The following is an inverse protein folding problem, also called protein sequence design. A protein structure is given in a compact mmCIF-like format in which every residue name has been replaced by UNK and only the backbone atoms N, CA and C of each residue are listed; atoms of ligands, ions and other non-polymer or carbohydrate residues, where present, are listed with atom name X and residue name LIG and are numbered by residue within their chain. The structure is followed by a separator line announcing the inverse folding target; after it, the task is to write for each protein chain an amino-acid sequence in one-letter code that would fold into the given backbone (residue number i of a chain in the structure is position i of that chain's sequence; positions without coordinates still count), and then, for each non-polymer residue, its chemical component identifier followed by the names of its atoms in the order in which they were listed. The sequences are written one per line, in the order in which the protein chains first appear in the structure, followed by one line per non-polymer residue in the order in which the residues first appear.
data_IF_147968884508
#
_entry.id   IF_147968884508
#
_cell.length_a   1.000
_cell.length_b   1.000
_cell.length_c   1.000
_cell.angle_alpha   90.00
_cell.angle_beta   90.00
_cell.angle_gamma   90.00
#
_symmetry.space_group_name_H-M   'P 1'
#
loop_
_entity.id
_entity.type
_entity.pdbx_description
1 polymer ?
#
# COMPACT_ATOMS: atom_id res chain seq x y z
N UNK A 1 16.14 14.98 15.63
CA UNK A 1 17.01 15.31 14.20
C UNK A 1 16.23 14.75 13.18
N UNK A 2 16.04 15.65 11.78
CA UNK A 2 15.47 15.11 10.83
C UNK A 2 16.08 14.28 10.16
N UNK A 3 15.48 13.69 9.54
CA UNK A 3 16.05 12.34 9.07
C UNK A 3 15.68 12.79 7.25
N UNK A 4 16.54 12.25 6.63
CA UNK A 4 16.47 12.98 4.98
C UNK A 4 16.24 11.87 4.46
N UNK A 5 15.37 12.41 3.12
CA UNK A 5 14.78 11.47 2.49
C UNK A 5 14.99 10.27 2.17
N UNK A 6 16.22 10.45 1.39
CA UNK A 6 17.01 8.98 0.97
C UNK A 6 17.32 7.91 2.27
N UNK A 7 17.43 8.28 3.73
CA UNK A 7 17.78 7.49 4.75
C UNK A 7 16.42 6.72 5.07
N UNK A 8 15.52 7.44 4.88
CA UNK A 8 13.79 7.04 5.45
C UNK A 8 13.68 5.87 4.38
N UNK A 9 13.98 6.79 3.12
CA UNK A 9 13.53 5.31 2.07
C UNK A 9 14.59 4.10 2.23
N UNK A 10 15.75 3.99 2.79
CA UNK A 10 16.78 2.90 2.89
C UNK A 10 16.34 1.73 4.23
N UNK A 11 15.82 3.19 5.18
CA UNK A 11 15.33 2.33 6.27
C UNK A 11 14.27 1.59 6.16
N UNK A 12 13.57 2.22 5.31
CA UNK A 12 12.01 1.22 5.19
C UNK A 12 12.27 0.48 4.47
N UNK A 13 13.40 0.22 3.20
CA UNK A 13 13.03 -1.13 2.26
C UNK A 13 14.26 -1.98 3.22
N UNK A 14 14.83 -1.38 4.19
CA UNK A 14 16.28 -2.13 4.45
C UNK A 14 15.37 -3.29 6.01
N UNK A 15 14.05 -2.28 6.52
CA UNK A 15 12.92 -3.28 7.70
C UNK A 15 12.51 -4.03 6.68
N UNK A 16 11.81 -3.48 5.54
CA UNK A 16 11.10 -4.54 4.39
C UNK A 16 11.95 -5.81 4.01
N UNK A 17 12.88 -6.11 3.80
CA UNK A 17 13.92 -6.91 3.37
C UNK A 17 14.17 -7.92 4.38
N UNK A 18 13.99 -7.16 5.83
CA UNK A 18 14.58 -8.57 6.64
C UNK A 18 13.19 -9.11 7.21
N UNK A 19 12.23 -8.02 7.12
CA UNK A 19 10.56 -8.85 7.28
C UNK A 19 10.00 -9.91 6.63
N UNK A 20 10.31 -9.53 5.22
CA UNK A 20 9.86 -10.32 4.16
C UNK A 20 11.15 -11.71 4.41
N UNK A 21 12.49 -11.40 4.53
CA UNK A 21 12.96 -12.95 4.59
C UNK A 21 12.22 -13.55 5.80
N UNK A 22 12.64 -13.05 6.45
CA UNK A 22 12.38 -13.91 8.32
C UNK A 22 10.80 -13.90 8.54
N UNK A 23 9.92 -13.10 8.14
CA UNK A 23 8.56 -13.61 8.70
C UNK A 23 7.73 -13.99 7.50
N UNK A 24 7.71 -13.17 6.50
CA UNK A 24 6.41 -13.47 5.40
C UNK A 24 6.77 -14.71 4.59
N UNK A 25 8.45 -14.91 4.01
CA UNK A 25 8.26 -16.14 3.09
C UNK A 25 8.61 -17.27 4.21
N UNK A 26 8.88 -17.48 5.04
CA UNK A 26 8.98 -19.03 6.08
C UNK A 26 7.05 -19.02 6.39
N UNK A 27 6.63 -18.10 6.58
CA UNK A 27 4.76 -18.10 7.05
C UNK A 27 4.24 -19.10 5.41
N UNK A 28 4.50 -18.43 4.40
CA UNK A 28 4.25 -18.25 3.31
C UNK A 28 4.71 -20.33 3.18
N UNK A 29 6.10 -20.31 3.13
CA UNK A 29 6.44 -21.72 3.24
C UNK A 29 5.68 -22.96 4.02
N UNK A 30 5.51 -22.47 4.91
CA UNK A 30 4.08 -22.83 5.90
C UNK A 30 2.88 -23.47 5.46
N UNK A 31 2.74 -22.80 4.34
CA UNK A 31 0.86 -22.47 3.92
C UNK A 31 0.25 -21.75 4.32
N UNK A 32 0.64 -20.80 5.22
CA UNK A 32 0.07 -19.58 6.07
C UNK A 32 -0.50 -18.41 5.16
N UNK A 33 -1.49 -18.33 5.07
CA UNK A 33 -1.51 -16.38 5.08
C UNK A 33 -0.86 -15.52 5.74
N UNK A 34 -0.42 -14.48 4.95
CA UNK A 34 0.13 -12.53 5.37
C UNK A 34 -0.47 -11.85 4.92
N UNK A 35 -0.72 -11.42 5.86
CA UNK A 35 -1.77 -9.87 5.90
C UNK A 35 -0.75 -9.10 6.15
N UNK A 36 -0.39 -7.78 5.54
CA UNK A 36 0.34 -6.71 6.04
C UNK A 36 -0.33 -5.59 5.47
N UNK A 37 -0.19 -5.19 6.39
CA UNK A 37 -0.76 -3.10 6.46
C UNK A 37 0.46 -2.30 5.51
N UNK A 38 0.29 -1.63 4.66
CA UNK A 38 1.17 -1.33 3.51
C UNK A 38 2.26 -2.19 3.48
N UNK A 39 2.87 -2.28 2.01
CA UNK A 39 3.89 -3.34 1.22
C UNK A 39 4.60 -1.93 0.73
N UNK A 40 5.10 -2.49 -0.60
CA UNK A 40 6.40 -1.89 -1.42
C UNK A 40 4.94 -1.13 -2.48
N UNK A 41 3.91 -0.92 -2.51
CA UNK A 41 3.08 0.20 -3.39
C UNK A 41 3.00 1.07 -2.22
N UNK A 42 3.13 1.43 -0.92
CA UNK A 42 2.88 2.52 0.06
C UNK A 42 4.33 3.51 -0.32
N UNK A 43 5.53 2.50 -0.17
CA UNK A 43 6.71 3.26 -0.42
C UNK A 43 6.87 4.51 -2.04
N UNK A 44 5.88 3.10 -2.62
CA UNK A 44 6.12 3.81 -4.74
C UNK A 44 5.14 4.94 -4.40
N UNK A 45 4.08 4.88 -3.74
CA UNK A 45 3.21 6.34 -3.46
C UNK A 45 3.59 7.61 -2.83
N UNK A 46 4.03 6.94 -1.41
CA UNK A 46 4.59 8.16 -0.08
C UNK A 46 5.56 8.31 -0.85
N UNK A 47 6.57 7.34 -0.46
CA UNK A 47 8.27 8.01 -0.89
C UNK A 47 8.48 8.24 -2.67
N UNK A 48 8.22 8.11 -3.31
CA UNK A 48 7.94 8.18 -4.84
C UNK A 48 7.37 9.10 -5.40
N UNK A 49 5.99 9.00 -4.99
CA UNK A 49 5.06 10.39 -5.70
C UNK A 49 4.78 11.31 -4.70
N UNK A 50 4.80 11.22 -3.47
CA UNK A 50 3.87 11.87 -2.05
C UNK A 50 5.10 12.69 -2.17
N UNK A 51 6.71 12.55 -1.27
CA UNK A 51 7.55 12.89 -1.79
C UNK A 51 8.34 13.37 -2.59
N UNK A 52 7.74 13.16 -4.04
CA UNK A 52 8.31 13.49 -5.24
C UNK A 52 9.93 13.32 -5.28
N UNK A 53 10.18 11.94 -4.82
CA UNK A 53 11.62 11.17 -4.76
C UNK A 53 11.72 10.51 -5.97
N UNK A 54 10.55 10.55 -7.04
CA UNK A 54 10.58 10.09 -8.12
C UNK A 54 10.07 8.32 -8.03
N UNK A 55 9.16 7.99 -8.32
CA UNK A 55 8.44 6.67 -8.85
C UNK A 55 9.10 5.89 -9.07
N UNK A 56 10.13 5.72 -10.67
CA UNK A 56 10.72 5.09 -11.20
C UNK A 56 12.27 4.74 -10.47
N UNK A 57 12.79 5.70 -9.47
CA UNK A 57 13.71 5.39 -8.39
C UNK A 57 13.64 4.10 -7.53
N UNK A 58 12.24 4.76 -6.96
CA UNK A 58 11.87 3.88 -5.89
C UNK A 58 11.22 2.40 -6.60
N UNK A 59 10.86 2.18 -7.66
CA UNK A 59 10.31 1.43 -8.63
C UNK A 59 11.72 0.26 -8.60
N UNK A 60 12.99 1.30 -9.02
CA UNK A 60 14.09 0.44 -9.67
C UNK A 60 14.66 -0.37 -8.20
N UNK A 61 14.52 0.37 -6.87
CA UNK A 61 15.08 0.07 -5.62
C UNK A 61 14.45 -1.34 -5.09
N UNK A 62 13.26 -1.13 -5.50
CA UNK A 62 12.08 -2.41 -4.84
C UNK A 62 12.90 -3.61 -5.73
N UNK A 63 12.58 -3.48 -6.97
CA UNK A 63 12.74 -4.27 -8.62
C UNK A 63 14.60 -4.94 -7.84
N UNK A 64 15.23 -4.63 -7.38
CA UNK A 64 16.58 -4.63 -7.02
C UNK A 64 16.67 -5.45 -5.57
N UNK A 65 15.88 -5.10 -4.65
CA UNK A 65 15.32 -5.53 -3.49
C UNK A 65 15.22 -7.23 -3.16
N UNK A 66 13.76 -6.96 -3.84
CA UNK A 66 12.71 -7.82 -4.07
C UNK A 66 12.64 -8.81 -4.74
N UNK A 67 12.71 -8.17 -6.58
CA UNK A 67 12.13 -9.01 -7.33
C UNK A 67 11.16 -8.41 -7.89
N UNK A 68 10.80 -10.34 -8.68
CA UNK A 68 9.02 -10.20 -8.55
C UNK A 68 8.50 -10.27 -7.51
N UNK A 69 8.83 -10.48 -5.97
CA UNK A 69 8.25 -10.23 -4.64
C UNK A 69 6.95 -9.26 -4.58
N UNK A 70 6.14 -10.14 -4.28
CA UNK A 70 4.67 -9.03 -4.21
C UNK A 70 3.96 -9.83 -3.93
N UNK A 71 2.53 -8.54 -3.30
CA UNK A 71 1.13 -10.28 -2.67
C UNK A 71 0.85 -9.95 -3.61
N UNK A 72 -0.16 -11.08 -3.84
CA UNK A 72 -0.74 -11.98 -4.66
C UNK A 72 -2.17 -11.28 -4.97
N UNK A 73 -2.67 -10.40 -4.00
CA UNK A 73 -3.85 -9.74 -3.73
C UNK A 73 -3.47 -8.09 -2.58
N UNK A 74 -4.16 -7.27 -3.60
CA UNK A 74 -3.71 -5.68 -2.98
C UNK A 74 -5.50 -4.99 -2.98
N UNK A 75 -5.71 -4.69 -1.70
CA UNK A 75 -7.06 -4.23 -1.51
C UNK A 75 -6.59 -2.53 -1.34
N UNK A 76 -6.98 -2.21 -1.88
CA UNK A 76 -6.98 -1.01 -2.04
C UNK A 76 -8.37 -0.10 -1.82
N UNK A 77 -8.37 0.72 -0.57
CA UNK A 77 -9.50 1.40 0.38
C UNK A 77 -9.28 2.55 -0.47
N UNK A 78 -10.09 3.17 -1.49
CA UNK A 78 -9.94 4.42 -2.01
C UNK A 78 -10.87 5.23 -1.47
N UNK A 79 -10.29 6.29 -1.12
CA UNK A 79 -10.92 8.24 -0.48
C UNK A 79 -10.48 8.95 -0.95
N UNK A 80 -11.80 9.96 -1.73
CA UNK A 80 -11.19 11.36 -2.25
C UNK A 80 -10.11 12.20 -1.04
N UNK A 81 -9.75 13.08 -1.38
CA UNK A 81 -8.69 13.42 -0.45
C UNK A 81 -9.46 13.99 0.32
N UNK A 82 -10.50 15.14 0.38
CA UNK A 82 -11.21 16.12 1.31
C UNK A 82 -11.85 14.78 2.18
N UNK A 83 -12.36 14.10 1.39
CA UNK A 83 -13.04 12.66 2.61
C UNK A 83 -12.55 12.27 3.47
N UNK A 84 -11.29 11.93 3.65
CA UNK A 84 -10.27 11.63 4.32
C UNK A 84 -9.77 12.26 5.18
N UNK A 85 -8.98 13.78 4.77
CA UNK A 85 -9.13 14.92 5.66
C UNK A 85 -10.42 15.57 6.72
N UNK A 86 -11.52 15.56 6.20
CA UNK A 86 -12.45 15.33 7.32
C UNK A 86 -12.16 14.46 8.27
N UNK A 87 -12.42 13.12 8.08
CA UNK A 87 -12.09 11.84 8.84
C UNK A 87 -10.98 12.52 9.94
N UNK A 88 -9.91 13.07 9.43
CA UNK A 88 -8.27 13.31 9.83
C UNK A 88 -9.00 14.61 11.16
N UNK A 89 -9.64 15.28 10.68
CA UNK A 89 -9.79 16.47 11.72
C UNK A 89 -10.41 16.30 13.32
N UNK A 90 -11.66 14.71 12.95
CA UNK A 90 -11.82 14.44 14.32
C UNK A 90 -11.28 13.42 14.75
N UNK A 91 -10.18 13.16 14.76
CA UNK A 91 -9.74 12.07 15.49
C UNK A 91 -8.35 12.32 16.68
N UNK A 92 -7.84 13.45 16.82
CA UNK A 92 -7.11 14.05 17.66
C UNK A 92 -5.63 14.62 17.06
N UNK A 93 -4.64 14.55 17.93
CA UNK A 93 -3.45 15.11 17.12
C UNK A 93 -3.00 14.07 15.90
N UNK A 94 -2.64 14.61 14.83
CA UNK A 94 -2.28 14.41 13.76
C UNK A 94 -0.84 13.51 13.79
N UNK A 95 -0.51 12.06 13.09
CA UNK A 95 0.95 11.85 13.20
C UNK A 95 1.64 12.84 12.22
N UNK A 96 2.65 12.28 11.89
CA UNK A 96 4.00 12.76 10.87
C UNK A 96 2.95 12.46 9.38
N UNK A 97 2.70 11.65 8.59
CA UNK A 97 2.31 11.35 7.74
C UNK A 97 1.01 12.43 7.73
N UNK A 98 -0.03 12.38 8.37
CA UNK A 98 -0.89 13.34 8.89
C UNK A 98 -0.74 14.70 8.71
N UNK A 99 -0.11 15.08 9.35
CA UNK A 99 0.32 16.65 9.12
C UNK A 99 1.15 17.10 7.30
N UNK A 100 1.17 16.49 6.37
CA UNK A 100 1.54 16.48 4.82
C UNK A 100 0.76 17.52 4.56
N UNK A 101 0.51 18.17 3.23
CA UNK A 101 -0.57 18.47 2.51
C UNK A 101 -1.40 18.19 1.65
N UNK A 102 -2.70 18.54 1.53
CA UNK A 102 -3.53 17.80 0.43
C UNK A 102 -2.85 17.44 -0.78
N UNK A 103 -1.84 18.64 -1.42
CA UNK A 103 -1.13 17.98 -2.81
C UNK A 103 -0.53 16.64 -2.82
N UNK A 104 -0.19 16.56 -1.78
CA UNK A 104 0.96 15.61 -1.46
C UNK A 104 0.21 13.84 -1.10
N UNK A 105 -1.40 14.81 -0.67
CA UNK A 105 -2.15 13.26 -0.73
C UNK A 105 -2.70 12.78 -1.72
N UNK A 106 -3.16 14.17 -2.73
CA UNK A 106 -3.54 14.13 -4.39
C UNK A 106 -2.33 13.21 -5.32
N UNK A 107 -1.43 13.29 -5.03
CA UNK A 107 -0.58 12.36 -5.34
C UNK A 107 -0.42 11.08 -4.90
N UNK A 108 0.11 10.76 -3.46
CA UNK A 108 -0.24 9.88 -3.16
C UNK A 108 -1.49 8.83 -3.67
N UNK A 109 -2.62 9.07 -3.82
CA UNK A 109 -3.97 9.13 -3.92
C UNK A 109 -3.39 8.30 -5.49
N UNK A 110 -3.33 9.17 -6.42
CA UNK A 110 -2.99 9.23 -8.00
C UNK A 110 -2.15 8.27 -8.36
N UNK A 111 -0.77 7.88 -7.63
CA UNK A 111 0.25 6.87 -7.44
C UNK A 111 -0.40 5.48 -7.50
N UNK A 112 -1.23 5.17 -6.27
CA UNK A 112 -2.23 4.28 -5.72
C UNK A 112 -3.13 3.68 -7.33
N UNK A 113 -3.58 4.90 -7.50
CA UNK A 113 -4.74 4.62 -8.47
C UNK A 113 -3.59 4.04 -9.89
N UNK A 114 -3.13 4.63 -10.29
CA UNK A 114 -1.87 4.34 -11.22
C UNK A 114 -1.63 2.79 -11.32
N UNK A 115 -1.36 2.53 -10.22
CA UNK A 115 -0.71 1.21 -9.74
C UNK A 115 -1.44 -0.18 -9.79
N UNK A 116 -2.73 0.30 -9.19
CA UNK A 116 -4.01 -0.70 -9.51
C UNK A 116 -4.04 -0.83 -11.19
N UNK A 117 -4.36 0.61 -11.44
CA UNK A 117 -5.07 0.28 -13.46
C UNK A 117 -3.45 -0.32 -14.17
N UNK A 118 -2.18 -0.44 -13.50
CA UNK A 118 -1.09 -0.75 -14.23
C UNK A 118 -1.27 -2.42 -13.95
N UNK A 119 -1.44 -2.88 -12.62
CA UNK A 119 -1.89 -4.27 -11.89
C UNK A 119 -2.98 -5.21 -12.04
N UNK A 120 -4.10 -4.71 -12.79
CA UNK A 120 -5.19 -5.02 -12.30
C UNK A 120 -5.94 -6.65 -11.83
N UNK A 121 -4.85 -7.39 -11.97
CA UNK A 121 -5.02 -8.87 -11.88
C UNK A 121 -4.25 -8.87 -10.22
N UNK A 122 -4.04 -7.74 -9.31
CA UNK A 122 -3.81 -8.08 -8.03
C UNK A 122 -4.33 -7.58 -7.53
N UNK A 123 -4.48 -6.00 -8.33
CA UNK A 123 -5.52 -5.32 -7.36
C UNK A 123 -7.05 -5.51 -7.40
N UNK A 124 -7.14 -4.56 -6.21
CA UNK A 124 -8.90 -4.42 -5.98
C UNK A 124 -9.02 -3.21 -5.47
N UNK A 125 -9.69 -2.53 -6.34
CA UNK A 125 -10.13 -1.25 -5.56
C UNK A 125 -11.60 -1.02 -5.00
N UNK A 126 -11.34 -0.80 -3.59
CA UNK A 126 -13.00 -0.73 -3.15
C UNK A 126 -13.17 1.30 -2.54
N UNK A 127 -14.27 1.18 -2.92
CA UNK A 127 -14.81 2.44 -2.63
C UNK A 127 -15.07 2.86 -0.97
N UNK A 128 -14.40 3.65 -0.28
CA UNK A 128 -14.14 3.72 1.09
C UNK A 128 -14.93 4.41 1.18
N UNK A 129 -15.38 6.06 0.51
CA UNK A 129 -16.39 6.40 1.03
C UNK A 129 -17.61 6.00 1.31
N UNK A 130 -17.79 4.66 1.21
CA UNK A 130 -19.05 4.03 1.00
C UNK A 130 -19.24 3.87 2.77
N UNK A 131 -20.08 4.04 3.21
CA UNK A 131 -20.88 3.10 4.59
C UNK A 131 -19.65 1.72 4.99
N UNK A 132 -19.57 1.54 6.60
CA UNK A 132 -18.65 0.78 6.69
C UNK A 132 -19.18 -0.81 6.76
N UNK A 133 -20.44 -0.98 6.72
CA UNK A 133 -20.91 -2.61 5.68
C UNK A 133 -20.81 -2.69 4.70
N UNK A 134 -20.64 -1.43 4.07
CA UNK A 134 -20.65 -1.83 2.62
C UNK A 134 -19.34 -1.85 2.20
N UNK A 135 -18.29 -1.32 2.61
CA UNK A 135 -17.08 -1.48 2.86
C UNK A 135 -16.79 -2.52 3.01
N UNK A 136 -17.52 -3.41 4.35
CA UNK A 136 -16.58 -4.33 4.41
C UNK A 136 -17.52 -5.83 3.85
N UNK A 137 -18.54 -5.54 2.86
CA UNK A 137 -19.13 -6.50 1.94
C UNK A 137 -18.44 -6.46 0.94
N UNK A 138 -17.81 -5.48 0.06
CA UNK A 138 -17.28 -5.01 -1.02
C UNK A 138 -15.69 -5.90 -0.58
N UNK A 139 -14.37 -5.73 0.22
CA UNK A 139 -13.56 -6.47 0.78
C UNK A 139 -14.32 -7.84 0.86
N UNK A 140 -15.28 -8.26 1.51
CA UNK A 140 -15.43 -9.94 1.20
C UNK A 140 -15.60 -10.78 0.39
N UNK A 141 -15.87 -9.68 -0.41
CA UNK A 141 -16.50 -10.27 -1.95
C UNK A 141 -15.12 -10.42 -2.72
N UNK A 142 -14.32 -9.31 -2.50
CA UNK A 142 -12.95 -9.51 -3.48
C UNK A 142 -12.41 -10.32 -2.74
N UNK A 143 -11.78 -11.01 -1.73
CA UNK A 143 -10.93 -11.78 -1.45
C UNK A 143 -11.92 -12.96 -1.26
N UNK A 144 -13.19 -13.54 -1.09
CA UNK A 144 -13.92 -14.70 -1.88
C UNK A 144 -13.48 -15.14 -3.40
N UNK A 145 -14.09 -13.88 -4.17
CA UNK A 145 -13.61 -13.89 -5.92
C UNK A 145 -11.98 -14.30 -6.00
N UNK A 146 -11.04 -13.67 -4.95
CA UNK A 146 -9.77 -14.39 -5.42
C UNK A 146 -9.18 -15.93 -4.67
N UNK A 147 -10.29 -16.09 -3.72
CA UNK A 147 -9.94 -17.01 -3.44
C UNK A 147 -10.43 -18.38 -4.20
N UNK A 148 -11.44 -18.57 -4.45
CA UNK A 148 -12.06 -18.92 -5.61
C UNK A 148 -11.34 -18.81 -7.06
N UNK A 149 -10.50 -18.38 -7.36
CA UNK A 149 -9.62 -18.01 -8.55
C UNK A 149 -8.45 -19.20 -8.30
N UNK A 150 -7.99 -18.64 -7.07
CA UNK A 150 -6.19 -19.57 -6.48
C UNK A 150 -6.50 -21.11 -5.97
N UNK A 151 -8.21 -21.34 -6.03
CA UNK A 151 -8.20 -22.91 -5.73
C UNK A 151 -8.61 -23.62 -7.41
N UNK A 152 -8.59 -22.81 -8.21
CA UNK A 152 -9.01 -23.29 -9.88
C UNK A 152 -7.73 -24.48 -10.17
N UNK A 153 -7.94 -25.42 -10.36
CA UNK A 153 -6.51 -26.51 -10.28
C UNK A 153 -5.85 -25.81 -11.91
#
# INVERSE_FOLDING_TARGET
EAVCDDTELLLVFAARMQHVERVIKPALVRGDWVISDRFTDATIAYQGAGRRMGVDRVQALRTLLLGDFAPDLTLLLDLPVDRGMERLAGRGAPDRFEMEDREFFDRVRAAYLQLAASEPGRFRVIDAARPLPAVQAAVAQAVEAFLLQSAAP
#
